data_IF_232452086638
#
_entry.id   IF_232452086638
#
_cell.length_a   1.000
_cell.length_b   1.000
_cell.length_c   1.000
_cell.angle_alpha   90.00
_cell.angle_beta   90.00
_cell.angle_gamma   90.00
#
_symmetry.space_group_name_H-M   'P 1'
#
loop_
_entity.id
_entity.type
_entity.pdbx_description
1 polymer ?
#
# COMPACT_ATOMS: atom_id res chain seq x y z
N UNK A 1 -14.75 -3.26 -2.20
CA UNK A 1 -13.46 -1.83 -2.03
C UNK A 1 -12.10 -2.97 -2.87
N UNK A 2 -11.73 -2.48 -3.11
CA UNK A 2 -10.61 -2.53 -4.40
C UNK A 2 -9.47 -1.72 -3.60
N UNK A 3 -8.42 -2.48 -3.76
CA UNK A 3 -7.16 -2.46 -2.81
C UNK A 3 -5.78 -2.22 -3.53
N UNK A 4 -5.20 -1.20 -3.75
CA UNK A 4 -4.00 -1.42 -4.46
C UNK A 4 -2.51 -1.32 -3.59
N UNK A 5 -1.82 -2.02 -3.81
CA UNK A 5 -0.64 -2.72 -2.74
C UNK A 5 0.53 -1.70 -3.84
N UNK A 6 1.21 -0.85 -3.33
CA UNK A 6 2.15 -0.20 -4.27
C UNK A 6 3.56 -0.75 -3.41
N UNK A 7 4.41 -1.32 -4.08
CA UNK A 7 5.85 -1.96 -3.59
C UNK A 7 6.99 -1.30 -4.52
N UNK A 8 7.84 -1.38 -3.76
CA UNK A 8 9.13 -0.68 -3.60
C UNK A 8 9.74 -1.00 -5.40
N UNK A 9 9.77 -2.56 -5.37
CA UNK A 9 10.33 -2.88 -6.40
C UNK A 9 9.76 -4.19 -6.50
N UNK A 10 10.29 -5.18 -8.05
CA UNK A 10 9.56 -6.57 -8.36
C UNK A 10 9.73 -7.30 -6.97
N UNK A 11 11.22 -7.59 -6.37
CA UNK A 11 11.54 -8.58 -5.55
C UNK A 11 10.65 -8.22 -4.21
N UNK A 12 10.11 -7.46 -3.92
CA UNK A 12 9.35 -7.04 -2.61
C UNK A 12 7.76 -7.30 -2.85
N UNK A 13 7.59 -6.77 -4.20
CA UNK A 13 5.64 -7.70 -4.84
C UNK A 13 6.20 -9.15 -4.80
N UNK A 14 6.97 -9.81 -5.15
CA UNK A 14 6.67 -11.06 -5.27
C UNK A 14 7.07 -11.92 -4.13
N UNK A 15 7.78 -10.92 -3.03
CA UNK A 15 7.67 -11.67 -1.72
C UNK A 15 6.19 -11.40 -1.41
N UNK A 16 5.95 -10.41 -1.55
CA UNK A 16 3.94 -10.19 -0.59
C UNK A 16 3.66 -11.11 -1.23
N UNK A 17 3.41 -11.44 -2.74
CA UNK A 17 2.27 -12.79 -3.69
C UNK A 17 2.36 -13.04 -2.84
N UNK A 18 3.28 -14.61 -2.53
CA UNK A 18 4.16 -15.41 -2.17
C UNK A 18 3.18 -15.61 -0.65
N UNK A 19 3.48 -14.54 0.31
CA UNK A 19 2.80 -14.27 1.48
C UNK A 19 1.55 -14.31 1.71
N UNK A 20 1.12 -13.53 0.47
CA UNK A 20 -0.90 -13.17 0.74
C UNK A 20 -1.45 -15.00 0.25
N UNK A 21 -0.95 -15.70 -0.63
CA UNK A 21 -1.13 -16.77 -0.73
C UNK A 21 -1.31 -17.78 0.67
N UNK A 22 -0.32 -17.44 0.99
CA UNK A 22 0.15 -18.73 2.11
C UNK A 22 -0.43 -17.62 3.76
N UNK A 23 -0.85 -16.73 3.81
CA UNK A 23 -1.67 -15.49 4.61
C UNK A 23 -2.64 -16.35 5.57
N UNK A 24 -2.40 -17.37 6.30
CA UNK A 24 -3.09 -18.07 7.44
C UNK A 24 -4.10 -18.93 6.82
N UNK A 25 -3.92 -20.44 6.71
CA UNK A 25 -4.60 -21.33 6.06
C UNK A 25 -6.73 -21.18 6.19
N UNK A 26 -6.99 -20.70 6.73
CA UNK A 26 -8.71 -20.45 6.73
C UNK A 26 -8.70 -18.80 6.23
N UNK A 27 -7.46 -18.12 5.34
CA UNK A 27 -8.07 -16.54 5.18
C UNK A 27 -8.01 -16.76 3.60
N UNK A 28 -8.23 -15.90 2.83
CA UNK A 28 -7.79 -16.03 1.19
C UNK A 28 -7.92 -14.82 1.17
N UNK A 29 -7.08 -14.33 0.46
CA UNK A 29 -7.06 -13.00 0.05
C UNK A 29 -6.53 -13.00 -1.47
N UNK A 30 -7.77 -12.79 -2.50
CA UNK A 30 -8.00 -12.87 -3.70
C UNK A 30 -6.92 -11.79 -4.36
N UNK A 31 -5.78 -11.85 -4.46
CA UNK A 31 -5.06 -10.54 -5.67
C UNK A 31 -4.27 -11.37 -6.98
N UNK A 32 -3.88 -10.46 -7.49
CA UNK A 32 -3.33 -10.67 -8.45
C UNK A 32 -1.89 -9.26 -8.78
N UNK A 33 -1.22 -9.59 -10.02
CA UNK A 33 -0.32 -8.29 -10.27
C UNK A 33 -1.29 -7.50 -10.85
N UNK A 34 -1.10 -6.10 -10.52
CA UNK A 34 -1.79 -5.22 -11.22
C UNK A 34 -1.45 -5.03 -13.25
N UNK A 35 -0.49 -5.86 -13.89
CA UNK A 35 -0.28 -6.05 -15.18
C UNK A 35 -1.33 -7.12 -15.57
N UNK A 36 -1.55 -8.37 -14.32
CA UNK A 36 -1.98 -9.31 -15.11
C UNK A 36 -3.59 -9.21 -14.74
N UNK A 37 -4.54 -8.79 -13.43
CA UNK A 37 -5.41 -8.43 -13.39
C UNK A 37 -5.49 -7.27 -12.98
N UNK A 38 -6.03 -6.04 -13.79
CA UNK A 38 -5.99 -4.68 -12.96
C UNK A 38 -7.78 -4.89 -12.05
N UNK A 39 -8.46 -5.71 -12.10
CA UNK A 39 -9.83 -5.80 -11.45
C UNK A 39 -9.75 -6.29 -10.14
N UNK A 40 -8.60 -7.47 -10.18
CA UNK A 40 -8.63 -8.08 -8.81
C UNK A 40 -8.84 -7.06 -7.42
N UNK A 41 -9.42 -7.94 -6.52
CA UNK A 41 -9.86 -7.01 -5.20
C UNK A 41 -8.75 -6.36 -4.55
N UNK A 42 -7.37 -7.10 -4.85
CA UNK A 42 -6.14 -6.80 -4.06
C UNK A 42 -5.23 -6.83 -5.40
N UNK A 43 -4.27 -5.44 -6.17
CA UNK A 43 -3.35 -5.26 -7.08
C UNK A 43 -2.46 -4.94 -6.34
N UNK A 44 -1.35 -5.49 -6.65
CA UNK A 44 -0.04 -5.57 -6.20
C UNK A 44 0.99 -4.94 -7.56
N UNK A 45 1.28 -3.67 -7.44
CA UNK A 45 1.75 -2.78 -8.45
C UNK A 45 3.20 -2.24 -7.83
N UNK A 46 3.65 -1.62 -9.38
CA UNK A 46 5.07 -1.15 -9.17
C UNK A 46 4.98 0.64 -9.05
N UNK A 47 3.95 0.73 -9.15
CA UNK A 47 3.81 2.64 -9.80
C UNK A 47 2.30 2.80 -10.93
N UNK A 48 2.47 3.61 -11.68
CA UNK A 48 1.20 3.99 -12.34
C UNK A 48 1.56 3.33 -13.63
N UNK A 49 0.09 2.46 -13.90
CA UNK A 49 -1.19 3.11 -13.57
C UNK A 49 -1.91 2.11 -12.63
N UNK A 50 -2.66 2.69 -11.49
CA UNK A 50 -3.36 1.31 -10.67
C UNK A 50 -4.09 0.89 -11.13
N UNK A 51 -5.17 1.28 -12.65
CA UNK A 51 -5.63 0.43 -12.86
C UNK A 51 -6.98 1.26 -12.67
N UNK A 52 -8.16 0.82 -12.07
CA UNK A 52 -9.73 0.99 -11.52
C UNK A 52 -9.63 1.30 -10.36
N UNK A 53 -8.72 1.28 -9.69
CA UNK A 53 -8.43 1.17 -7.96
C UNK A 53 -8.80 2.49 -7.39
N UNK A 54 -9.71 2.70 -7.13
CA UNK A 54 -9.64 4.19 -6.43
C UNK A 54 -9.74 3.71 -4.78
N UNK A 55 -10.25 2.76 -4.30
CA UNK A 55 -10.84 2.87 -2.46
C UNK A 55 -9.44 3.08 -1.73
N UNK A 56 -8.50 1.98 -1.75
CA UNK A 56 -7.54 2.04 -0.21
C UNK A 56 -6.08 2.15 -1.70
N UNK A 57 -5.44 2.65 -1.10
CA UNK A 57 -3.60 2.73 -1.58
C UNK A 57 -3.29 2.25 -0.18
N UNK A 58 -2.54 1.23 -0.26
CA UNK A 58 -1.38 0.75 0.68
C UNK A 58 0.23 1.08 -0.28
N UNK A 59 0.61 2.32 0.55
CA UNK A 59 1.78 2.70 0.10
C UNK A 59 3.04 1.75 0.75
N UNK A 60 4.00 1.31 0.20
CA UNK A 60 5.15 0.36 1.08
C UNK A 60 6.62 1.31 0.74
N UNK A 61 6.43 2.22 -0.65
CA UNK A 61 7.61 2.77 -0.79
C UNK A 61 7.87 4.17 0.84
N UNK A 62 9.16 4.66 0.30
CA UNK A 62 9.62 5.72 1.14
C UNK A 62 8.83 7.31 1.00
N UNK A 63 8.38 6.95 -0.60
CA UNK A 63 7.72 8.33 -0.91
C UNK A 63 6.38 8.01 -1.26
N UNK A 64 5.34 9.68 -1.02
CA UNK A 64 4.54 9.63 -1.12
C UNK A 64 4.15 9.43 -2.85
N UNK A 65 3.80 8.82 -3.46
CA UNK A 65 3.51 8.22 -4.68
C UNK A 65 2.55 9.40 -5.37
N UNK A 66 2.88 10.13 -6.75
CA UNK A 66 2.18 11.22 -7.34
C UNK A 66 0.71 10.85 -7.59
N UNK A 67 0.30 9.99 -7.51
CA UNK A 67 -0.97 9.04 -8.02
C UNK A 67 -1.92 9.00 -6.39
N UNK A 68 -1.76 9.38 -5.11
CA UNK A 68 -2.39 9.11 -4.13
C UNK A 68 -3.34 10.12 -4.32
N UNK A 69 -3.84 11.44 -4.74
CA UNK A 69 -4.91 12.18 -5.11
C UNK A 69 -5.93 11.21 -5.89
N UNK A 70 -5.47 10.19 -7.13
CA UNK A 70 -6.26 9.13 -7.07
C UNK A 70 -7.37 8.29 -6.18
N UNK A 71 -7.00 8.30 -4.76
CA UNK A 71 -7.34 7.27 -3.73
C UNK A 71 -8.27 8.09 -2.49
N UNK A 72 -9.76 7.26 -2.70
CA UNK A 72 -10.20 7.87 -1.30
C UNK A 72 -9.34 7.59 -0.68
N UNK A 73 -8.47 7.09 0.48
CA UNK A 73 -7.60 6.39 1.38
C UNK A 73 -6.48 5.77 0.29
N UNK A 74 -5.39 6.51 1.87
CA UNK A 74 -4.07 6.05 2.01
C UNK A 74 -3.63 5.46 3.08
N UNK A 75 -3.00 4.07 3.57
CA UNK A 75 -2.70 3.90 4.73
C UNK A 75 -1.13 3.67 3.84
N UNK A 76 -0.31 4.24 5.52
CA UNK A 76 1.54 4.37 5.61
C UNK A 76 1.46 3.28 6.53
N UNK A 77 2.40 2.18 5.94
CA UNK A 77 3.15 1.42 7.00
C UNK A 77 4.66 1.95 7.81
N UNK A 78 4.16 2.15 8.90
CA UNK A 78 5.21 2.72 9.64
C UNK A 78 5.56 1.30 10.63
N UNK A 79 6.90 1.20 10.45
CA UNK A 79 8.00 -0.18 11.46
C UNK A 79 9.14 0.92 12.56
N UNK A 80 9.40 0.20 13.01
CA UNK A 80 10.79 0.72 14.01
C UNK A 80 11.85 0.71 12.97
N UNK A 81 11.85 0.62 12.24
CA UNK A 81 13.32 0.69 11.16
C UNK A 81 13.57 2.65 10.95
N UNK A 82 14.54 2.79 11.70
CA UNK A 82 15.04 4.35 11.30
C UNK A 82 14.46 5.07 9.69
N UNK A 83 15.19 3.97 8.91
CA UNK A 83 14.63 4.56 7.35
C UNK A 83 13.33 5.25 7.34
N UNK A 84 12.63 3.62 7.57
CA UNK A 84 10.89 4.15 7.29
C UNK A 84 10.25 5.06 8.55
N UNK A 85 10.76 4.95 9.54
CA UNK A 85 9.97 6.03 10.52
C UNK A 85 10.59 7.30 10.18
N UNK A 86 11.75 8.11 9.28
CA UNK A 86 11.87 9.20 9.19
C UNK A 86 11.33 9.75 7.84
N UNK A 87 11.02 8.51 6.29
CA UNK A 87 10.11 8.66 5.61
C UNK A 87 8.89 8.82 5.90
N UNK A 88 8.20 7.85 6.96
CA UNK A 88 6.77 8.17 7.58
C UNK A 88 6.60 9.55 8.06
N UNK A 89 7.73 10.21 8.52
CA UNK A 89 7.43 11.73 9.44
C UNK A 89 7.23 12.51 8.02
N UNK A 90 7.85 12.29 7.06
CA UNK A 90 8.34 12.91 5.80
C UNK A 90 6.77 12.96 5.29
N UNK A 91 6.05 11.77 4.63
CA UNK A 91 5.13 11.51 3.89
C UNK A 91 3.74 12.21 4.94
N UNK A 92 4.11 12.31 6.44
CA UNK A 92 3.01 12.96 7.33
C UNK A 92 3.05 14.50 7.31
N UNK A 93 4.21 14.94 6.88
CA UNK A 93 3.77 16.46 6.88
C UNK A 93 3.48 16.72 5.30
N UNK A 94 3.98 15.98 4.75
CA UNK A 94 3.36 16.06 3.34
C UNK A 94 1.74 15.77 3.21
N UNK A 95 1.33 14.94 3.63
CA UNK A 95 -0.37 15.01 3.72
C UNK A 95 -0.88 15.75 4.48
N UNK A 96 -0.46 16.16 5.44
CA UNK A 96 -0.97 17.05 6.27
C UNK A 96 -1.05 18.73 5.31
N UNK A 97 0.06 18.79 5.09
CA UNK A 97 0.20 20.43 3.96
C UNK A 97 -1.24 20.41 2.97
N UNK A 98 -0.98 19.00 2.29
CA UNK A 98 -2.09 18.80 1.11
C UNK A 98 -3.21 18.93 1.60
N UNK A 99 -3.70 19.38 3.16
CA UNK A 99 -5.29 18.93 4.09
C UNK A 99 -5.92 17.57 4.40
N UNK A 100 -5.46 16.55 4.36
CA UNK A 100 -6.04 15.26 3.76
C UNK A 100 -5.93 15.02 5.49
N UNK A 101 -7.24 14.64 6.20
CA UNK A 101 -7.43 13.99 7.69
C UNK A 101 -6.56 13.09 8.24
N UNK A 102 -5.69 13.20 8.97
CA UNK A 102 -4.91 12.19 9.05
C UNK A 102 -5.23 11.35 10.68
N UNK A 103 -4.88 10.26 10.77
CA UNK A 103 -4.96 9.40 11.59
C UNK A 103 -4.64 8.21 11.97
N UNK A 104 -3.61 7.95 12.70
CA UNK A 104 -2.90 6.37 13.68
C UNK A 104 -3.66 5.67 13.73
N UNK A 105 -3.29 4.32 13.55
CA UNK A 105 -3.76 3.50 13.73
C UNK A 105 -2.91 2.27 14.41
N UNK A 106 -2.66 2.07 15.64
CA UNK A 106 -1.63 1.07 15.88
C UNK A 106 -2.14 -0.39 15.91
N UNK A 107 -1.63 -1.51 14.93
CA UNK A 107 -1.61 -2.75 14.64
C UNK A 107 -1.35 -3.35 16.15
N UNK A 108 -2.23 -5.15 16.29
CA UNK A 108 -1.11 -5.46 17.65
C UNK A 108 -0.46 -6.29 16.85
N UNK A 109 0.80 -6.54 17.11
CA UNK A 109 1.61 -8.06 17.05
C UNK A 109 1.03 -9.30 17.38
N UNK A 110 0.25 -10.04 15.74
CA UNK A 110 -0.01 -11.14 15.50
C UNK A 110 1.25 -11.71 15.35
#
# INVERSE_FOLDING_TARGET
>A
MQVYLHCADEAQRSELDGRLWSFRGEAFIPHSLAEEDAEAPVALGLGEPPGNHRDLLINLTLEAPGFVPNFSRVAELVVEEPAIRQAARDKFRFYREQGYPLQDHRLPRI
#
